data_IF_884135218254
#
_entry.id   IF_884135218254
#
_cell.length_a   1.000
_cell.length_b   1.000
_cell.length_c   1.000
_cell.angle_alpha   90.00
_cell.angle_beta   90.00
_cell.angle_gamma   90.00
#
_symmetry.space_group_name_H-M   'P 1'
#
loop_
_entity.id
_entity.type
_entity.pdbx_description
1 polymer ?
#
# COMPACT_ATOMS: atom_id res chain seq x y z
N UNK A 1 -32.38 1.97 -0.21
CA UNK A 1 -31.57 0.73 -0.33
C UNK A 1 -31.37 0.91 -1.68
N UNK A 2 -31.33 1.09 -2.78
CA UNK A 2 -30.60 0.77 -3.99
C UNK A 2 -29.34 1.24 -3.68
N UNK A 3 -28.92 2.49 -3.46
CA UNK A 3 -27.43 2.79 -2.93
C UNK A 3 -26.56 1.59 -2.35
N UNK A 4 -27.20 0.93 -1.88
CA UNK A 4 -25.96 -0.60 -1.46
C UNK A 4 -25.70 -1.03 -2.56
N UNK A 5 -26.10 -1.21 -3.39
CA UNK A 5 -25.85 -1.96 -4.62
C UNK A 5 -24.89 -1.04 -6.02
N UNK A 6 -24.48 0.26 -5.62
CA UNK A 6 -23.60 0.58 -6.49
C UNK A 6 -22.09 0.29 -6.33
N UNK A 7 -21.61 0.50 -4.37
CA UNK A 7 -20.61 0.04 -4.56
C UNK A 7 -19.84 -1.80 -4.86
N UNK A 8 -21.08 -2.24 -5.35
CA UNK A 8 -20.73 -3.69 -6.02
C UNK A 8 -20.57 -3.81 -7.07
N UNK A 9 -21.42 -2.75 -7.90
CA UNK A 9 -20.87 -2.85 -9.58
C UNK A 9 -20.25 -1.95 -10.09
N UNK A 10 -20.03 -0.94 -9.32
CA UNK A 10 -18.79 0.27 -9.83
C UNK A 10 -17.17 -0.18 -10.10
N UNK A 11 -16.73 -1.30 -9.18
CA UNK A 11 -15.26 -2.04 -9.31
C UNK A 11 -14.94 -2.64 -11.18
N UNK A 12 -16.76 -3.00 -11.55
CA UNK A 12 -16.00 -3.25 -13.03
C UNK A 12 -15.92 -2.45 -14.09
N UNK A 13 -16.21 -1.01 -13.47
CA UNK A 13 -16.22 0.02 -14.60
C UNK A 13 -14.97 1.12 -14.20
N UNK A 14 -14.46 1.21 -12.66
CA UNK A 14 -13.19 1.73 -12.32
C UNK A 14 -12.15 1.31 -12.59
N UNK A 15 -12.36 -0.29 -12.34
CA UNK A 15 -10.84 -1.08 -12.42
C UNK A 15 -10.12 -1.06 -13.82
N UNK A 16 -10.64 -0.88 -15.29
CA UNK A 16 -9.97 -0.48 -16.65
C UNK A 16 -9.73 0.77 -16.31
N UNK A 17 -10.37 1.97 -15.88
CA UNK A 17 -9.83 3.18 -15.87
C UNK A 17 -8.80 3.56 -15.07
N UNK A 18 -9.02 2.57 -13.82
CA UNK A 18 -7.54 2.89 -13.04
C UNK A 18 -6.03 2.29 -13.86
N UNK A 19 -6.25 1.47 -14.49
CA UNK A 19 -5.27 0.46 -15.45
C UNK A 19 -4.81 1.42 -16.63
N UNK A 20 -6.19 1.99 -17.11
CA UNK A 20 -5.22 3.07 -18.52
C UNK A 20 -4.62 4.52 -17.79
N UNK A 21 -5.55 4.67 -16.74
CA UNK A 21 -4.94 5.90 -16.15
C UNK A 21 -3.15 5.77 -15.45
N UNK A 22 -2.90 4.56 -14.47
CA UNK A 22 -1.37 4.56 -14.13
C UNK A 22 -0.90 3.92 -15.35
N UNK A 23 -1.30 3.83 -16.30
CA UNK A 23 -0.15 3.26 -18.10
C UNK A 23 0.46 4.92 -17.89
N UNK A 24 -0.09 6.45 -17.73
CA UNK A 24 0.84 7.23 -18.04
C UNK A 24 0.88 8.05 -17.17
N UNK A 25 0.94 7.30 -15.71
CA UNK A 25 1.35 8.25 -14.29
C UNK A 25 2.79 8.04 -14.19
N UNK A 26 3.63 8.46 -13.87
CA UNK A 26 4.69 8.11 -13.30
C UNK A 26 4.84 6.99 -12.23
N UNK A 27 5.78 5.90 -11.81
CA UNK A 27 5.70 4.83 -11.69
C UNK A 27 4.65 4.96 -9.90
N UNK A 28 5.55 6.03 -8.73
CA UNK A 28 5.20 6.06 -7.92
C UNK A 28 3.74 6.45 -7.61
N UNK A 29 3.10 7.43 -8.27
CA UNK A 29 1.58 8.34 -8.70
C UNK A 29 0.65 6.63 -9.07
N UNK A 30 1.04 5.92 -10.06
CA UNK A 30 0.60 4.52 -10.90
C UNK A 30 0.34 4.21 -9.79
N UNK A 31 0.87 3.65 -8.90
CA UNK A 31 1.49 2.79 -7.53
C UNK A 31 0.44 3.05 -6.57
N UNK A 32 0.33 4.58 -6.02
CA UNK A 32 -0.41 5.02 -4.89
C UNK A 32 -2.42 5.19 -6.12
N UNK A 33 -2.51 5.34 -6.98
CA UNK A 33 -3.60 5.71 -7.24
C UNK A 33 -4.68 4.24 -7.79
N UNK A 34 -3.77 2.85 -8.11
CA UNK A 34 -4.03 1.72 -8.04
C UNK A 34 -4.09 1.17 -6.66
N UNK A 35 -3.37 1.26 -5.60
CA UNK A 35 -3.67 0.80 -4.20
C UNK A 35 -4.62 1.52 -3.76
N UNK A 36 -4.73 3.20 -3.98
CA UNK A 36 -5.88 3.70 -3.22
C UNK A 36 -7.40 3.79 -4.17
N UNK A 37 -7.52 3.84 -5.43
CA UNK A 37 -8.60 2.25 -5.91
C UNK A 37 -8.82 1.80 -4.95
N UNK A 38 -7.86 0.57 -5.13
CA UNK A 38 -8.61 -1.08 -4.70
C UNK A 38 -9.00 -1.08 -3.03
N UNK A 39 -8.32 0.03 -2.54
CA UNK A 39 -9.37 0.08 -0.85
C UNK A 39 -10.44 0.83 -1.14
N UNK A 40 -10.78 1.79 -1.93
CA UNK A 40 -12.11 2.52 -1.70
C UNK A 40 -13.19 1.17 -2.46
N UNK A 41 -12.98 0.52 -3.31
CA UNK A 41 -13.58 -0.30 -3.84
C UNK A 41 -14.35 -1.44 -2.93
N UNK A 42 -13.24 -2.21 -2.25
CA UNK A 42 -12.92 -2.76 -1.80
C UNK A 42 -13.83 -2.62 -0.41
N UNK A 43 -13.38 -1.27 0.14
CA UNK A 43 -14.41 -0.93 1.42
C UNK A 43 -15.30 -0.45 1.43
N UNK A 44 -15.69 0.22 -0.18
CA UNK A 44 -17.43 0.00 -0.89
C UNK A 44 -18.14 -1.18 -0.56
N UNK A 45 -17.04 -2.44 -0.92
CA UNK A 45 -18.04 -3.55 -0.94
C UNK A 45 -18.51 -4.19 0.16
N UNK A 46 -17.50 -4.01 1.08
CA UNK A 46 -17.42 -4.26 2.52
C UNK A 46 -18.41 -3.60 2.93
N UNK A 47 -18.72 -2.68 3.18
CA UNK A 47 -19.48 -1.22 3.68
C UNK A 47 -20.38 -2.22 3.18
N UNK A 48 -20.89 -2.21 1.75
CA UNK A 48 -22.48 -2.77 1.43
C UNK A 48 -23.09 -3.69 2.02
N UNK A 49 -21.99 -5.09 2.10
CA UNK A 49 -22.33 -6.33 2.55
C UNK A 49 -22.41 -6.33 3.87
N UNK A 50 -22.11 -5.63 4.38
CA UNK A 50 -22.08 -5.41 5.95
C UNK A 50 -23.54 -4.91 6.52
N UNK A 51 -24.18 -3.43 5.38
CA UNK A 51 -25.10 -3.20 5.48
C UNK A 51 -26.36 -3.66 5.49
N UNK A 52 -26.59 -4.94 4.34
CA UNK A 52 -27.17 -5.51 4.06
C UNK A 52 -27.15 -6.60 4.99
N UNK A 53 -26.40 -7.34 5.79
CA UNK A 53 -26.67 -8.32 6.64
C UNK A 53 -26.94 -7.49 8.52
N UNK A 54 -26.58 -6.10 8.72
CA UNK A 54 -26.89 -5.73 9.52
C UNK A 54 -28.72 -5.57 9.92
N UNK A 55 -29.13 -5.10 8.55
CA UNK A 55 -30.57 -4.42 8.13
C UNK A 55 -31.43 -5.87 8.54
N UNK A 56 -30.86 -6.74 7.86
CA UNK A 56 -31.58 -8.13 8.06
C UNK A 56 -31.50 -8.39 9.50
N UNK A 57 -30.26 -8.37 10.24
CA UNK A 57 -29.98 -8.83 11.34
C UNK A 57 -31.28 -7.97 12.59
N UNK A 58 -31.12 -6.80 12.21
CA UNK A 58 -32.57 -5.98 12.68
C UNK A 58 -33.60 -6.50 12.74
N UNK A 59 -33.96 -7.41 11.99
CA UNK A 59 -35.58 -7.83 11.78
C UNK A 59 -35.71 -9.33 12.63
N UNK A 60 -34.63 -10.05 13.20
CA UNK A 60 -34.55 -11.08 14.23
C UNK A 60 -35.32 -10.46 15.65
N UNK A 61 -36.26 -10.83 16.03
CA UNK A 61 -36.76 -11.18 17.26
C UNK A 61 -35.81 -10.84 18.47
N UNK A 62 -35.30 -11.22 18.65
CA UNK A 62 -34.05 -11.47 19.69
C UNK A 62 -33.22 -10.12 19.33
N UNK A 63 -32.75 -9.58 18.39
CA UNK A 63 -32.33 -8.38 18.30
C UNK A 63 -32.77 -7.17 18.24
N UNK A 64 -34.16 -6.96 17.82
CA UNK A 64 -35.19 -6.02 17.81
C UNK A 64 -35.59 -5.85 18.97
N UNK A 65 -35.53 -6.84 20.43
CA UNK A 65 -36.32 -6.45 21.52
C UNK A 65 -34.98 -6.08 22.02
N UNK A 66 -33.65 -6.17 21.46
CA UNK A 66 -32.19 -5.86 22.64
C UNK A 66 -32.27 -4.11 22.02
N UNK A 67 -32.68 -3.91 20.81
CA UNK A 67 -32.62 -2.49 20.55
C UNK A 67 -33.72 -1.77 20.36
N UNK A 68 -34.72 -2.40 21.27
CA UNK A 68 -36.01 -1.77 21.68
C UNK A 68 -37.10 -1.11 20.14
N UNK A 69 -36.88 -2.19 19.31
CA UNK A 69 -37.31 -1.54 17.64
C UNK A 69 -38.07 -2.24 17.36
N UNK A 70 -39.57 -1.80 16.58
CA UNK A 70 -40.80 -2.28 16.30
C UNK A 70 -40.44 -3.11 15.41
N UNK A 71 -40.96 -4.48 15.29
CA UNK A 71 -40.85 -5.40 14.29
C UNK A 71 -41.68 -5.35 13.29
N UNK A 72 -42.88 -5.12 13.57
CA UNK A 72 -43.76 -4.85 12.49
C UNK A 72 -43.14 -3.40 11.63
N UNK A 73 -42.33 -2.58 12.23
CA UNK A 73 -42.54 -1.39 11.36
C UNK A 73 -41.36 -1.54 10.50
N UNK A 74 -40.00 -2.00 10.90
CA UNK A 74 -38.96 -2.97 10.30
C UNK A 74 -39.39 -3.64 9.27
N UNK A 75 -40.30 -4.81 9.36
CA UNK A 75 -40.78 -5.60 8.10
C UNK A 75 -41.27 -4.80 6.87
N UNK A 76 -42.36 -3.64 7.58
CA UNK A 76 -42.83 -2.95 6.32
C UNK A 76 -41.96 -1.85 5.78
N UNK A 77 -41.29 -1.95 6.53
CA UNK A 77 -40.22 -0.38 5.30
C UNK A 77 -38.86 -1.42 4.99
N UNK A 78 -38.49 -2.50 5.31
CA UNK A 78 -37.27 -3.29 4.16
C UNK A 78 -37.97 -4.67 4.30
N UNK A 79 -38.45 -5.20 3.22
CA UNK A 79 -39.30 -6.36 3.07
C UNK A 79 -38.50 -7.40 2.65
N UNK A 80 -37.65 -7.27 2.05
CA UNK A 80 -36.50 -7.45 1.08
C UNK A 80 -35.03 -7.76 2.09
N UNK A 81 -35.01 -7.09 2.89
CA UNK A 81 -33.82 -7.33 4.04
C UNK A 81 -33.61 -8.55 4.65
N UNK A 82 -34.44 -9.40 4.74
CA UNK A 82 -34.16 -11.17 5.29
C UNK A 82 -33.78 -11.87 4.13
N UNK A 83 -34.08 -11.68 2.69
CA UNK A 83 -33.00 -12.22 2.09
C UNK A 83 -32.04 -11.66 1.91
N UNK A 84 -32.17 -10.40 1.33
CA UNK A 84 -30.18 -9.59 1.40
C UNK A 84 -29.67 -10.07 2.02
N UNK A 85 -30.34 -10.28 3.71
CA UNK A 85 -29.11 -10.49 4.60
C UNK A 85 -28.59 -12.37 4.78
N UNK A 86 -29.63 -13.14 4.26
CA UNK A 86 -29.26 -14.21 4.00
C UNK A 86 -28.49 -14.68 3.08
N UNK A 87 -28.29 -14.05 2.25
CA UNK A 87 -26.85 -13.86 0.96
C UNK A 87 -25.39 -13.32 1.32
N UNK A 88 -25.87 -12.07 1.88
CA UNK A 88 -24.84 -11.09 2.13
C UNK A 88 -24.13 -11.67 3.93
N UNK A 89 -24.71 -12.75 4.58
CA UNK A 89 -24.02 -13.20 6.03
C UNK A 89 -22.62 -14.30 5.78
N UNK A 90 -23.52 -15.49 4.82
CA UNK A 90 -22.84 -16.38 3.98
C UNK A 90 -21.04 -15.79 3.12
N UNK A 91 -21.84 -14.84 2.48
CA UNK A 91 -20.87 -13.81 1.23
C UNK A 91 -19.98 -13.17 2.53
N UNK A 92 -20.62 -12.40 3.61
CA UNK A 92 -19.05 -11.97 4.80
C UNK A 92 -18.41 -13.04 5.25
N UNK A 93 -18.84 -14.03 5.72
CA UNK A 93 -18.27 -14.98 6.29
C UNK A 93 -16.98 -15.66 5.57
N UNK A 94 -17.59 -16.10 4.44
CA UNK A 94 -16.43 -16.62 3.32
C UNK A 94 -15.38 -15.17 3.23
N UNK A 95 -15.14 -14.28 2.90
CA UNK A 95 -14.49 -13.14 2.49
C UNK A 95 -13.72 -12.94 3.87
N UNK A 96 -14.61 -13.08 5.56
CA UNK A 96 -13.49 -12.91 6.14
C UNK A 96 -12.60 -14.13 6.54
N UNK A 97 -13.14 -15.24 6.05
CA UNK A 97 -11.84 -16.30 6.36
C UNK A 97 -11.11 -16.61 4.85
N UNK A 98 -11.56 -15.97 3.82
CA UNK A 98 -10.42 -15.48 2.97
C UNK A 98 -9.29 -14.63 3.35
N UNK A 99 -10.00 -13.71 4.25
CA UNK A 99 -8.61 -12.55 4.38
C UNK A 99 -7.83 -13.27 5.80
N UNK A 100 -8.72 -13.51 6.90
CA UNK A 100 -7.87 -14.35 7.75
C UNK A 100 -6.80 -15.08 6.95
N UNK A 101 -7.03 -16.68 6.19
CA UNK A 101 -6.46 -17.41 5.56
C UNK A 101 -4.92 -16.17 4.68
N UNK A 102 -5.38 -15.64 4.02
CA UNK A 102 -4.25 -14.87 3.32
C UNK A 102 -3.36 -13.42 4.19
N UNK A 103 -4.12 -13.39 5.92
CA UNK A 103 -3.27 -13.04 6.59
C UNK A 103 -2.11 -13.39 7.28
N UNK A 104 -3.00 -15.01 7.47
CA UNK A 104 -2.13 -16.13 8.32
C UNK A 104 -0.97 -16.57 7.04
N UNK A 105 -1.11 -16.85 5.91
CA UNK A 105 -0.13 -17.46 5.25
C UNK A 105 0.70 -15.95 4.86
N UNK A 106 0.87 -14.91 4.76
CA UNK A 106 1.71 -13.91 4.74
C UNK A 106 2.45 -14.04 6.02
N UNK A 107 1.69 -14.23 7.16
CA UNK A 107 1.97 -14.40 8.15
C UNK A 107 3.15 -15.08 8.66
N UNK A 108 3.04 -16.41 7.92
CA UNK A 108 4.02 -17.53 8.08
C UNK A 108 5.08 -17.57 7.72
N UNK A 109 4.79 -17.29 6.34
CA UNK A 109 6.09 -17.11 5.24
C UNK A 109 6.34 -15.88 5.52
N UNK A 110 6.63 -14.91 6.23
CA UNK A 110 7.33 -14.00 6.74
C UNK A 110 8.14 -14.49 8.13
N UNK A 111 7.64 -15.19 8.85
CA UNK A 111 8.03 -16.13 9.98
C UNK A 111 9.29 -17.10 9.26
N UNK A 112 8.97 -17.87 8.59
CA UNK A 112 9.50 -18.68 7.75
C UNK A 112 11.07 -17.82 7.53
N UNK A 113 10.42 -17.22 6.21
CA UNK A 113 11.72 -16.46 6.10
C UNK A 113 12.53 -15.73 6.81
N UNK A 114 12.01 -15.34 8.07
CA UNK A 114 13.32 -14.67 9.08
C UNK A 114 13.84 -15.60 9.63
N UNK A 115 13.16 -16.91 9.87
CA UNK A 115 13.96 -17.83 10.75
C UNK A 115 14.88 -18.73 9.89
N UNK A 116 14.85 -19.06 9.03
CA UNK A 116 16.39 -18.96 7.44
C UNK A 116 16.77 -18.21 7.49
N UNK A 117 16.85 -17.05 7.62
CA UNK A 117 18.09 -16.41 8.38
C UNK A 117 19.29 -16.45 9.47
N UNK A 118 20.34 -16.39 8.89
CA UNK A 118 21.12 -16.54 10.69
C UNK A 118 21.44 -15.43 11.56
N UNK A 119 21.34 -15.45 12.49
CA UNK A 119 21.05 -14.60 13.73
C UNK A 119 22.98 -13.99 13.27
N UNK A 120 22.89 -13.00 12.22
CA UNK A 120 24.06 -12.30 11.70
C UNK A 120 24.04 -11.31 12.77
N UNK A 121 25.28 -10.44 13.23
CA UNK A 121 25.72 -9.47 14.07
C UNK A 121 24.74 -8.36 12.71
N UNK A 122 24.13 -7.39 13.21
CA UNK A 122 23.82 -6.48 12.47
C UNK A 122 24.81 -5.50 12.03
N UNK A 123 25.47 -5.35 10.79
CA UNK A 123 26.36 -4.49 10.58
C UNK A 123 25.50 -3.91 10.12
N UNK A 124 25.62 -2.01 10.38
CA UNK A 124 24.50 -1.12 9.54
C UNK A 124 25.39 -1.11 8.09
N UNK A 125 24.47 -0.86 7.28
CA UNK A 125 24.75 -1.29 5.64
C UNK A 125 25.22 0.30 5.29
N UNK A 126 25.67 0.77 5.97
CA UNK A 126 26.33 2.39 5.35
C UNK A 126 27.99 2.20 5.50
N UNK A 127 28.57 1.27 5.95
CA UNK A 127 30.09 0.72 5.47
C UNK A 127 30.70 0.06 4.84
N UNK A 128 29.48 -0.61 3.91
CA UNK A 128 29.98 -1.56 2.92
C UNK A 128 29.47 -0.72 1.53
N UNK A 129 29.78 0.50 1.35
CA UNK A 129 30.17 1.05 0.40
C UNK A 129 31.25 1.16 0.00
N UNK A 130 32.51 1.52 -0.91
CA UNK A 130 33.60 2.09 -0.90
C UNK A 130 33.40 3.76 -0.99
N UNK A 131 33.71 4.24 -0.21
CA UNK A 131 34.25 6.00 -0.35
C UNK A 131 34.61 6.07 -1.89
N UNK A 132 34.10 6.80 -2.71
CA UNK A 132 34.55 6.90 -3.79
C UNK A 132 35.79 7.84 -3.33
N UNK A 133 37.15 7.60 -3.74
CA UNK A 133 38.15 7.55 -3.83
C UNK A 133 38.43 9.83 -4.27
N UNK A 134 38.76 10.29 -3.26
CA UNK A 134 39.35 11.60 -2.68
C UNK A 134 41.04 11.43 -3.64
N UNK A 135 40.67 11.68 -4.71
CA UNK A 135 42.54 12.14 -5.47
C UNK A 135 42.87 13.47 -4.26
N UNK A 136 43.96 12.69 -3.73
CA UNK A 136 44.86 13.58 -3.27
C UNK A 136 45.58 14.53 -4.32
N UNK A 137 44.83 15.84 -4.47
CA UNK A 137 45.51 17.30 -5.20
C UNK A 137 44.65 18.03 -5.01
N UNK A 138 44.86 18.78 -3.69
CA UNK A 138 44.96 20.21 -3.65
C UNK A 138 44.94 21.01 -2.14
N UNK A 139 46.24 20.54 -1.23
CA UNK A 139 46.48 21.34 -0.31
C UNK A 139 46.66 22.85 -0.92
N UNK A 140 46.25 23.63 -0.70
CA UNK A 140 46.41 25.03 -0.68
C UNK A 140 45.17 26.21 -0.31
N UNK A 141 46.17 26.90 0.96
CA UNK A 141 45.44 28.68 1.16
C UNK A 141 43.99 28.51 2.13
N UNK A 142 44.13 28.79 3.22
CA UNK A 142 44.22 30.00 3.64
C UNK A 142 42.89 30.74 4.37
N UNK A 143 42.86 31.42 5.64
CA UNK A 143 41.60 31.66 6.29
C UNK A 143 41.03 33.24 5.48
N UNK A 144 39.92 33.62 5.67
CA UNK A 144 39.38 34.20 6.08
C UNK A 144 38.05 35.10 6.53
N UNK A 145 37.09 36.09 6.76
CA UNK A 145 36.26 36.05 8.29
C UNK A 145 35.23 36.11 8.03
N UNK A 146 34.36 36.14 9.24
CA UNK A 146 32.71 36.28 9.86
C UNK A 146 32.46 37.62 8.63
N UNK A 147 31.79 37.86 8.56
CA UNK A 147 30.32 38.78 8.95
C UNK A 147 28.86 38.35 9.24
N UNK A 148 28.44 38.75 10.36
CA UNK A 148 27.09 39.16 10.50
C UNK A 148 26.47 40.57 10.67
N UNK A 149 25.33 40.86 10.28
CA UNK A 149 24.38 41.49 11.03
C UNK A 149 23.15 41.36 11.17
N UNK A 150 22.55 40.55 12.58
CA UNK A 150 21.39 41.89 13.15
C UNK A 150 20.09 42.61 12.44
N UNK A 151 18.77 41.91 12.74
CA UNK A 151 17.85 42.57 11.87
C UNK A 151 16.76 42.16 12.80
N UNK A 152 16.11 42.68 14.03
CA UNK A 152 15.12 42.46 14.26
C UNK A 152 14.21 43.31 13.76
N UNK A 153 12.83 42.14 13.16
CA UNK A 153 11.38 43.00 13.11
C UNK A 153 10.24 42.32 13.79
N UNK A 154 9.81 42.77 14.79
CA UNK A 154 8.13 42.85 15.23
C UNK A 154 7.57 43.08 13.92
N UNK A 155 5.82 42.15 13.75
CA UNK A 155 4.60 42.21 13.21
C UNK A 155 4.25 41.07 13.65
N UNK A 156 3.46 41.25 14.52
CA UNK A 156 1.54 41.50 14.91
C UNK A 156 0.94 40.05 14.81
N UNK A 157 0.58 40.07 16.05
CA UNK A 157 -0.25 39.05 16.24
C UNK A 157 -1.85 39.23 16.24
N UNK A 158 -2.64 38.71 15.53
CA UNK A 158 -4.00 38.31 15.47
C UNK A 158 -4.87 37.59 14.55
N UNK A 159 -5.43 36.65 14.03
CA UNK A 159 -6.60 35.77 15.38
C UNK A 159 -6.09 34.43 15.32
N UNK A 160 -6.32 34.32 16.41
CA UNK A 160 -6.06 32.82 16.60
C UNK A 160 -7.35 32.05 17.08
N UNK A 161 -8.50 32.02 16.82
CA UNK A 161 -9.72 30.78 17.24
C UNK A 161 -9.58 29.89 15.84
N UNK A 162 -9.59 29.78 14.78
CA UNK A 162 -10.02 29.12 13.78
C UNK A 162 -9.07 27.24 13.56
N UNK A 163 -8.00 27.49 13.80
CA UNK A 163 -6.75 26.69 13.58
C UNK A 163 -6.91 25.56 14.53
N UNK A 164 -7.44 25.81 15.69
CA UNK A 164 -7.50 24.61 16.91
C UNK A 164 -7.85 23.11 16.81
N UNK A 165 -9.38 23.37 15.50
CA UNK A 165 -9.89 21.78 15.30
C UNK A 165 -9.26 21.20 14.30
N UNK A 166 -8.57 22.44 13.04
CA UNK A 166 -7.97 21.69 12.72
C UNK A 166 -6.52 20.95 13.11
N UNK A 167 -5.98 21.69 14.01
CA UNK A 167 -4.89 20.85 14.70
C UNK A 167 -5.20 19.40 15.41
N UNK A 168 -6.40 19.04 16.11
CA UNK A 168 -6.19 18.58 16.76
C UNK A 168 -6.78 17.04 15.45
N UNK A 169 -7.70 17.14 14.38
CA UNK A 169 -7.43 15.86 13.15
C UNK A 169 -6.17 15.72 12.93
N UNK A 170 -5.76 16.53 12.54
CA UNK A 170 -4.35 16.15 11.51
C UNK A 170 -2.84 15.99 12.93
N UNK A 171 -3.39 16.20 14.30
CA UNK A 171 -2.68 15.89 16.06
C UNK A 171 -3.10 14.51 15.86
N UNK A 172 -3.94 13.80 15.49
CA UNK A 172 -4.76 11.96 15.38
C UNK A 172 -3.84 11.41 14.18
N UNK A 173 -4.01 12.02 13.17
CA UNK A 173 -3.56 11.86 11.80
C UNK A 173 -2.14 11.28 11.94
N UNK A 174 -1.60 11.99 12.45
CA UNK A 174 0.00 12.22 12.91
C UNK A 174 0.20 11.14 13.62
N UNK A 175 -0.55 11.09 14.60
CA UNK A 175 -0.10 10.13 15.98
C UNK A 175 -0.52 8.49 15.41
N UNK A 176 -1.54 8.18 14.50
CA UNK A 176 -1.89 7.08 13.89
C UNK A 176 -0.76 7.05 12.79
N UNK A 177 -0.17 7.77 12.31
CA UNK A 177 1.17 7.53 11.26
C UNK A 177 2.47 6.95 12.09
N UNK A 178 2.51 7.50 13.17
CA UNK A 178 4.14 7.52 13.99
C UNK A 178 4.13 6.00 14.05
N UNK A 179 2.77 5.67 14.69
CA UNK A 179 2.61 3.97 14.96
C UNK A 179 3.34 3.21 14.17
N UNK A 180 3.27 3.80 12.41
CA UNK A 180 3.42 3.41 11.30
C UNK A 180 5.12 3.46 11.13
N UNK A 181 6.00 3.82 11.54
CA UNK A 181 7.37 4.18 11.90
C UNK A 181 8.01 3.08 12.14
N UNK A 182 8.53 2.33 11.19
CA UNK A 182 9.30 1.33 11.44
C UNK A 182 11.04 2.17 11.66
N UNK A 183 11.86 1.56 12.79
CA UNK A 183 13.10 2.15 12.81
C UNK A 183 13.67 2.53 11.97
N UNK A 184 14.30 3.39 11.57
CA UNK A 184 15.39 4.40 10.91
C UNK A 184 16.78 3.34 10.82
N UNK A 185 16.79 2.30 10.07
CA UNK A 185 17.81 1.81 9.41
C UNK A 185 17.19 0.10 9.07
N UNK A 186 18.28 -0.10 8.06
CA UNK A 186 17.65 -1.49 7.36
C UNK A 186 19.19 -2.25 7.43
N UNK A 187 18.77 -3.61 7.51
CA UNK A 187 20.09 -4.65 7.70
C UNK A 187 20.55 -4.84 6.50
N UNK A 188 21.66 -5.34 6.41
CA UNK A 188 21.86 -5.84 5.28
C UNK A 188 22.11 -7.60 5.84
N UNK A 189 22.03 -7.97 4.99
CA UNK A 189 22.17 -9.85 5.65
C UNK A 189 23.05 -10.44 4.36
N UNK A 190 23.97 -10.87 4.52
CA UNK A 190 24.49 -11.72 3.44
C UNK A 190 24.39 -13.30 3.25
N UNK A 191 23.91 -14.01 2.77
CA UNK A 191 23.74 -15.38 2.85
C UNK A 191 25.18 -16.17 2.27
N UNK A 192 25.25 -16.85 2.97
CA UNK A 192 26.77 -18.05 2.19
C UNK A 192 26.27 -18.88 1.29
N UNK A 193 25.34 -18.80 -0.30
CA UNK A 193 24.50 -19.39 -0.94
C UNK A 193 24.56 -19.20 -2.23
N UNK A 194 25.21 -20.27 -3.42
CA UNK A 194 25.56 -20.26 -4.53
C UNK A 194 24.16 -19.68 -5.60
N UNK A 195 23.56 -20.09 -5.63
CA UNK A 195 22.65 -19.46 -5.87
C UNK A 195 22.23 -17.60 -6.01
N UNK A 196 21.78 -17.19 -7.05
CA UNK A 196 21.57 -15.94 -7.26
C UNK A 196 20.17 -15.69 -6.87
N UNK A 197 20.22 -14.47 -5.60
CA UNK A 197 18.98 -13.96 -5.29
C UNK A 197 19.22 -12.90 -4.36
N UNK A 198 18.24 -11.67 -3.88
CA UNK A 198 18.10 -11.08 -3.25
C UNK A 198 16.65 -10.54 -3.24
N UNK A 199 16.29 -9.89 -1.82
CA UNK A 199 15.19 -9.52 -1.40
C UNK A 199 14.88 -8.74 -0.41
N UNK A 200 14.46 -7.42 -0.27
CA UNK A 200 13.60 -6.85 0.47
C UNK A 200 12.83 -7.94 2.05
N UNK A 201 13.10 -7.83 3.34
CA UNK A 201 12.27 -8.51 4.53
C UNK A 201 11.57 -7.61 5.02
N UNK A 202 10.47 -7.02 4.88
CA UNK A 202 10.14 -6.01 6.45
C UNK A 202 10.36 -6.11 7.46
N UNK A 203 10.69 -5.18 8.33
CA UNK A 203 10.64 -4.92 9.86
C UNK A 203 9.64 -5.66 10.58
N UNK A 204 9.56 -5.74 11.90
CA UNK A 204 8.18 -6.13 12.27
C UNK A 204 7.85 -4.46 13.26
N UNK A 205 6.55 -4.31 13.11
CA UNK A 205 6.01 -2.93 13.79
C UNK A 205 6.85 -2.79 15.23
N UNK A 206 6.64 -2.19 16.15
CA UNK A 206 6.82 -2.08 17.17
C UNK A 206 4.97 -2.30 18.21
N UNK A 207 4.99 -3.10 18.55
CA UNK A 207 4.20 -3.22 19.83
C UNK A 207 4.29 -2.89 20.92
N UNK A 208 3.08 -3.14 21.93
CA UNK A 208 3.21 -2.34 23.39
C UNK A 208 4.11 -3.41 23.58
N UNK A 209 5.88 -3.18 24.63
CA UNK A 209 5.87 -4.81 25.54
C UNK A 209 7.78 -5.57 24.05
N UNK A 210 7.16 -4.73 23.01
CA UNK A 210 7.75 -5.36 22.04
C UNK A 210 8.26 -4.26 21.52
N UNK A 211 10.08 -4.57 21.42
CA UNK A 211 10.58 -3.26 19.79
C UNK A 211 10.75 -3.94 18.59
N UNK A 212 10.62 -2.71 17.74
CA UNK A 212 10.15 -3.13 16.56
C UNK A 212 11.86 -3.32 15.63
N UNK A 213 11.62 -4.86 14.73
CA UNK A 213 12.58 -4.86 14.32
C UNK A 213 12.82 -4.28 12.92
N UNK A 214 13.82 -3.73 12.37
CA UNK A 214 14.23 -2.71 11.29
C UNK A 214 13.97 -3.56 10.17
N UNK A 215 13.94 -3.46 9.17
CA UNK A 215 13.46 -4.04 7.69
C UNK A 215 15.30 -4.42 7.29
N UNK A 216 15.17 -5.66 6.93
CA UNK A 216 16.55 -6.23 6.21
C UNK A 216 16.37 -6.40 4.89
N UNK A 217 17.75 -6.29 4.12
CA UNK A 217 18.14 -6.42 2.79
C UNK A 217 18.70 -7.73 2.93
N UNK A 218 18.05 -8.96 1.80
CA UNK A 218 18.99 -10.28 1.84
C UNK A 218 19.36 -10.58 0.72
N UNK A 219 20.59 -10.59 0.42
CA UNK A 219 21.72 -10.74 -0.59
C UNK A 219 22.61 -11.89 -0.65
N UNK A 220 22.40 -13.10 -1.70
CA UNK A 220 22.96 -14.42 -1.79
C UNK A 220 24.58 -14.37 -2.18
N UNK A 221 25.45 -14.76 -1.85
CA UNK A 221 27.15 -14.70 -2.37
C UNK A 221 26.92 -14.81 -3.96
N UNK A 222 26.11 -15.78 -4.35
CA UNK A 222 26.08 -15.58 -5.74
C UNK A 222 25.36 -14.36 -6.27
N UNK A 223 24.32 -13.97 -5.64
CA UNK A 223 23.74 -12.58 -6.70
C UNK A 223 25.11 -11.96 -6.60
N UNK A 224 25.75 -10.99 -5.94
CA UNK A 224 26.70 -10.70 -5.60
C UNK A 224 28.17 -10.86 -6.64
N UNK A 225 28.50 -12.27 -6.33
CA UNK A 225 29.27 -12.53 -7.71
C UNK A 225 28.56 -11.90 -9.30
N UNK A 226 27.57 -12.46 -9.35
CA UNK A 226 27.08 -12.15 -10.86
C UNK A 226 26.87 -10.59 -11.64
N UNK A 227 27.13 -9.69 -10.17
CA UNK A 227 27.00 -8.23 -10.64
C UNK A 227 28.16 -7.56 -10.51
N UNK A 228 27.77 -6.47 -10.96
CA UNK A 228 29.57 -5.55 -10.80
C UNK A 228 29.35 -4.72 -9.95
N UNK A 229 30.71 -4.21 -9.29
CA UNK A 229 30.04 -3.00 -8.50
C UNK A 229 29.26 -1.90 -8.58
N UNK A 230 29.03 -1.34 -9.07
CA UNK A 230 28.14 -0.54 -9.70
C UNK A 230 26.78 -0.83 -9.83
N UNK A 231 26.66 -2.14 -10.33
CA UNK A 231 25.38 -3.03 -10.05
C UNK A 231 25.24 -3.64 -9.00
N UNK A 232 25.97 -4.37 -8.23
CA UNK A 232 25.54 -4.19 -7.16
C UNK A 232 24.69 -2.95 -5.89
N UNK A 233 25.25 -1.95 -6.26
CA UNK A 233 24.90 -0.82 -5.39
C UNK A 233 23.43 -0.19 -6.34
N UNK A 234 23.15 -0.78 -7.11
CA UNK A 234 22.07 -0.55 -8.17
C UNK A 234 20.86 -1.45 -7.70
N UNK A 235 21.10 -2.44 -7.29
CA UNK A 235 20.28 -3.51 -6.63
C UNK A 235 20.35 -3.33 -4.83
N UNK A 236 21.27 -3.07 -4.43
CA UNK A 236 20.69 -2.60 -3.00
C UNK A 236 20.25 -1.40 -2.67
N UNK A 237 20.04 -0.86 -3.30
CA UNK A 237 19.62 0.51 -3.87
C UNK A 237 17.97 0.44 -3.85
N UNK A 238 17.87 -0.59 -4.97
CA UNK A 238 16.40 -1.17 -5.25
C UNK A 238 15.73 -2.03 -4.65
N UNK A 239 16.31 -3.02 -3.20
CA UNK A 239 15.64 -3.33 -2.71
C UNK A 239 15.58 -2.47 -1.07
N UNK A 240 16.42 -1.52 -1.13
CA UNK A 240 16.36 -0.11 -0.13
C UNK A 240 14.75 -0.10 -0.41
N UNK A 241 14.72 0.20 -1.88
CA UNK A 241 13.65 1.22 -2.00
C UNK A 241 12.12 0.55 -1.59
N UNK A 242 12.32 -0.81 -1.63
CA UNK A 242 10.88 -1.48 -1.37
C UNK A 242 10.52 -1.63 -0.02
N UNK A 243 11.46 -1.42 0.98
CA UNK A 243 11.99 -1.29 2.72
C UNK A 243 10.92 0.41 3.10
N UNK A 244 11.73 1.19 1.99
CA UNK A 244 11.34 2.85 2.01
C UNK A 244 10.27 3.09 1.70
N UNK A 245 9.65 2.62 0.53
CA UNK A 245 8.51 2.79 0.23
C UNK A 245 7.57 2.01 0.42
N UNK A 246 7.73 0.67 1.53
CA UNK A 246 6.69 -0.36 2.19
C UNK A 246 5.87 -0.85 0.87
N UNK A 247 6.45 -1.03 0.05
CA UNK A 247 5.90 -1.82 -1.23
C UNK A 247 5.01 -3.28 -0.68
N UNK A 248 5.38 -3.53 0.25
CA UNK A 248 4.72 -5.14 1.12
C UNK A 248 3.65 -4.63 1.52
N UNK A 249 3.22 -3.71 1.79
CA UNK A 249 1.42 -2.99 2.30
C UNK A 249 0.85 -2.77 1.24
N UNK A 250 1.45 -2.18 0.15
CA UNK A 250 0.76 -2.20 -0.99
C UNK A 250 0.52 -3.59 -1.89
N UNK A 251 0.80 -4.32 -1.90
CA UNK A 251 1.25 -5.74 -2.33
C UNK A 251 -0.16 -6.44 -1.25
N UNK A 252 0.28 -5.82 -0.33
CA UNK A 252 -0.93 -6.73 0.58
C UNK A 252 -2.53 -6.05 0.52
N UNK A 253 -2.52 -4.77 0.59
CA UNK A 253 -4.27 -3.98 0.00
C UNK A 253 -4.43 -4.86 -1.15
N UNK A 254 -3.36 -4.99 -1.97
CA UNK A 254 -3.99 -5.17 -3.45
C UNK A 254 -4.39 -7.06 -3.11
N UNK A 255 -4.19 -7.66 -2.70
CA UNK A 255 -4.06 -9.38 -2.17
C UNK A 255 -5.65 -9.30 -1.34
N UNK A 256 -5.82 -8.87 -0.53
CA UNK A 256 -7.53 -8.67 0.31
C UNK A 256 -8.16 -7.60 -0.87
N UNK A 257 -7.95 -6.66 -1.03
CA UNK A 257 -8.99 -6.37 -1.88
C UNK A 257 -9.66 -7.11 -2.83
N UNK A 258 -8.59 -7.77 -3.81
CA UNK A 258 -8.67 -9.01 -4.42
C UNK A 258 -9.83 -10.15 -4.40
N UNK A 259 -9.46 -10.13 -2.74
CA UNK A 259 -10.35 -11.42 -1.79
C UNK A 259 -11.74 -10.85 -1.69
N UNK A 260 -11.68 -9.70 -1.53
CA UNK A 260 -13.30 -8.95 -1.39
C UNK A 260 -13.93 -8.66 -2.54
N UNK A 261 -13.15 -8.45 -3.55
CA UNK A 261 -14.30 -8.08 -4.76
C UNK A 261 -13.64 -8.73 -5.82
N UNK A 262 -13.46 -9.55 -6.84
CA UNK A 262 -13.01 -10.39 -7.60
C UNK A 262 -12.66 -9.12 -9.15
N UNK A 263 -13.45 -8.49 -9.61
CA UNK A 263 -13.23 -7.48 -10.11
C UNK A 263 -11.76 -6.69 -9.68
N UNK A 264 -11.72 -6.69 -8.79
CA UNK A 264 -9.96 -5.91 -8.41
C UNK A 264 -9.09 -6.76 -8.65
N UNK A 265 -9.17 -8.06 -8.87
CA UNK A 265 -8.31 -9.37 -9.04
C UNK A 265 -7.07 -8.49 -10.36
N UNK A 266 -7.77 -7.90 -11.07
CA UNK A 266 -7.17 -7.35 -12.37
C UNK A 266 -6.04 -6.39 -11.98
N UNK A 267 -6.18 -5.29 -10.31
CA UNK A 267 -5.18 -4.21 -10.48
C UNK A 267 -4.07 -5.03 -9.82
N UNK A 268 -3.83 -6.30 -9.57
CA UNK A 268 -2.55 -6.73 -8.47
C UNK A 268 -1.48 -6.96 -9.38
N UNK A 269 -1.13 -7.15 -10.70
CA UNK A 269 -0.21 -7.59 -12.18
C UNK A 269 0.17 -5.68 -12.62
N UNK A 270 -0.43 -4.98 -12.48
CA UNK A 270 -0.44 -3.59 -13.05
C UNK A 270 0.10 -3.02 -11.24
N UNK A 271 -0.52 -3.35 -10.72
CA UNK A 271 0.57 -2.68 -8.72
C UNK A 271 1.62 -3.03 -8.80
N UNK A 272 2.21 -4.37 -8.75
CA UNK A 272 2.97 -4.56 -8.86
C UNK A 272 4.45 -4.42 -9.44
N UNK A 273 3.90 -3.99 -11.35
CA UNK A 273 4.61 -3.58 -12.14
C UNK A 273 5.43 -1.79 -11.82
N UNK A 274 4.40 -1.42 -10.80
CA UNK A 274 4.48 -0.24 -11.03
C UNK A 274 5.37 -0.07 -9.63
N UNK A 275 5.11 -0.77 -8.63
CA UNK A 275 6.11 -0.71 -7.31
C UNK A 275 7.53 -1.29 -7.87
N UNK A 276 7.76 -2.39 -8.73
CA UNK A 276 8.87 -2.42 -9.32
C UNK A 276 9.41 -1.36 -10.07
N UNK A 277 8.45 -0.73 -11.16
CA UNK A 277 8.89 0.48 -11.81
C UNK A 277 9.79 1.32 -10.84
N UNK A 278 9.15 1.86 -9.63
CA UNK A 278 9.29 3.11 -8.63
C UNK A 278 10.36 2.71 -8.01
N UNK A 279 11.10 1.33 -7.43
CA UNK A 279 12.13 0.74 -6.95
C UNK A 279 13.12 1.34 -8.02
N UNK A 280 13.15 0.92 -9.45
CA UNK A 280 14.40 0.93 -10.31
C UNK A 280 14.35 3.05 -10.37
N UNK A 281 13.50 3.18 -10.60
CA UNK A 281 13.44 4.84 -10.28
C UNK A 281 14.42 5.39 -9.70
N UNK A 282 14.02 4.77 -8.17
CA UNK A 282 14.77 5.12 -7.19
C UNK A 282 16.16 5.02 -7.22
N UNK A 283 16.36 3.36 -7.31
CA UNK A 283 17.67 2.84 -7.60
C UNK A 283 18.66 3.84 -8.49
N UNK A 284 18.13 3.97 -9.76
CA UNK A 284 18.70 4.79 -10.97
C UNK A 284 19.26 6.70 -10.14
N UNK A 285 18.29 6.71 -9.40
CA UNK A 285 18.60 7.75 -8.91
C UNK A 285 19.68 8.41 -8.23
N UNK A 286 19.64 7.06 -7.02
CA UNK A 286 20.69 6.98 -6.30
C UNK A 286 22.06 6.48 -6.94
N UNK A 287 22.11 5.90 -7.78
CA UNK A 287 23.33 5.92 -8.60
C UNK A 287 23.78 6.71 -9.51
N UNK A 288 23.16 7.69 -9.81
CA UNK A 288 23.05 8.57 -11.17
C UNK A 288 23.37 8.19 -12.36
N UNK A 289 23.72 6.76 -12.35
CA UNK A 289 23.58 5.90 -14.12
C UNK A 289 22.15 5.05 -14.20
N UNK A 290 21.29 5.51 -15.40
CA UNK A 290 19.96 4.08 -15.38
C UNK A 290 20.55 3.19 -16.48
N UNK A 291 21.97 3.49 -17.31
CA UNK A 291 22.39 2.52 -18.34
C UNK A 291 23.05 1.57 -16.90
N UNK A 292 23.49 1.62 -16.01
CA UNK A 292 24.24 0.94 -15.09
C UNK A 292 22.56 0.00 -14.54
N UNK A 293 21.75 0.60 -13.95
CA UNK A 293 20.74 0.41 -13.14
C UNK A 293 19.90 -1.03 -14.38
N UNK A 294 19.52 -0.26 -15.49
CA UNK A 294 19.13 -1.24 -16.35
C UNK A 294 19.43 -2.91 -16.74
N UNK A 295 21.16 -2.59 -16.58
CA UNK A 295 21.94 -3.62 -16.19
C UNK A 295 21.91 -4.45 -15.45
N UNK A 296 21.90 -3.80 -14.24
CA UNK A 296 21.74 -4.35 -12.29
C UNK A 296 20.47 -5.53 -13.14
N UNK A 297 19.41 -4.74 -13.38
CA UNK A 297 17.94 -5.23 -13.62
C UNK A 297 17.92 -6.29 -14.24
N UNK A 298 18.83 -6.70 -15.62
CA UNK A 298 18.39 -7.10 -16.59
C UNK A 298 19.36 -8.68 -15.80
N UNK A 299 20.88 -8.37 -15.60
CA UNK A 299 21.74 -9.34 -15.02
C UNK A 299 21.43 -10.38 -13.91
N UNK A 300 20.60 -9.20 -12.77
CA UNK A 300 19.81 -9.83 -11.76
C UNK A 300 18.82 -10.86 -11.63
N UNK A 301 17.97 -10.53 -12.86
CA UNK A 301 16.97 -11.70 -13.23
C UNK A 301 17.79 -12.92 -13.83
N UNK A 302 18.53 -13.08 -15.10
CA UNK A 302 19.20 -13.86 -15.61
C UNK A 302 20.13 -14.58 -14.86
N UNK A 303 20.68 -14.05 -13.22
CA UNK A 303 21.47 -14.86 -12.59
C UNK A 303 20.16 -15.59 -11.70
N UNK A 304 19.20 -15.12 -11.02
CA UNK A 304 18.20 -15.34 -10.01
C UNK A 304 17.26 -16.96 -11.13
N UNK A 305 16.97 -16.58 -12.74
CA UNK A 305 16.42 -17.97 -12.98
C UNK A 305 17.44 -18.84 -13.33
N UNK A 306 18.17 -18.74 -13.00
CA UNK A 306 18.86 -19.91 -13.63
C UNK A 306 19.23 -21.23 -12.04
N UNK A 307 18.80 -20.58 -11.18
CA UNK A 307 18.79 -21.15 -10.25
C UNK A 307 17.48 -20.65 -8.81
N UNK A 308 16.55 -20.81 -8.90
CA UNK A 308 15.67 -20.23 -8.32
C UNK A 308 15.83 -20.48 -6.61
N UNK A 309 15.60 -19.70 -5.47
CA UNK A 309 15.74 -19.93 -4.07
C UNK A 309 14.08 -20.35 -3.20
N UNK A 310 14.24 -22.00 -3.30
CA UNK A 310 13.14 -22.24 -2.86
C UNK A 310 11.98 -21.06 -1.23
N UNK A 311 13.19 -20.41 -0.73
CA UNK A 311 12.45 -20.61 0.74
C UNK A 311 12.17 -19.20 0.26
N UNK A 312 11.96 -18.36 -1.21
CA UNK A 312 11.94 -16.91 -0.79
C UNK A 312 10.62 -16.73 -0.69
N UNK A 313 10.11 -15.89 0.11
CA UNK A 313 8.52 -15.29 0.45
C UNK A 313 7.50 -15.00 -0.86
N UNK A 314 6.69 -15.97 -0.96
CA UNK A 314 5.87 -15.44 -2.22
C UNK A 314 5.25 -14.20 -2.50
N UNK A 315 4.92 -13.68 -1.65
CA UNK A 315 4.84 -11.84 -1.54
C UNK A 315 5.92 -11.23 -2.04
N UNK A 316 7.12 -11.26 -1.76
CA UNK A 316 8.45 -10.66 -2.22
C UNK A 316 8.78 -11.45 -3.81
N UNK A 317 8.11 -12.70 -4.11
CA UNK A 317 8.48 -13.36 -5.59
C UNK A 317 7.67 -12.26 -6.32
N UNK A 318 6.19 -12.20 -5.46
CA UNK A 318 4.79 -12.03 -6.80
C UNK A 318 5.32 -10.46 -7.01
N UNK A 319 6.50 -9.57 -5.98
CA UNK A 319 6.99 -7.90 -6.42
C UNK A 319 7.69 -8.00 -7.48
N UNK A 320 8.59 -9.34 -8.00
CA UNK A 320 9.24 -9.63 -8.81
C UNK A 320 8.95 -9.92 -10.10
N UNK A 321 7.18 -10.05 -10.60
CA UNK A 321 6.74 -10.86 -11.37
C UNK A 321 6.34 -9.14 -12.44
N UNK A 322 7.14 -8.78 -12.64
CA UNK A 322 7.00 -7.70 -13.75
C UNK A 322 7.57 -7.95 -15.39
N UNK A 323 7.21 -7.98 -15.92
CA UNK A 323 8.43 -8.13 -16.99
C UNK A 323 9.76 -7.39 -17.14
N UNK A 324 10.52 -8.24 -17.05
CA UNK A 324 11.80 -7.42 -16.53
C UNK A 324 12.19 -6.78 -18.10
N UNK A 325 11.64 -7.35 -19.21
CA UNK A 325 11.98 -6.44 -20.95
C UNK A 325 11.74 -4.93 -21.06
N UNK A 326 10.20 -5.16 -20.03
CA UNK A 326 9.52 -3.76 -20.19
C UNK A 326 10.66 -2.69 -18.82
N UNK A 327 10.98 -3.26 -17.75
CA UNK A 327 11.55 -2.71 -17.13
C UNK A 327 12.76 -2.13 -17.32
N UNK A 328 13.71 -2.78 -17.96
CA UNK A 328 14.68 -2.18 -18.76
C UNK A 328 14.53 -1.61 -19.48
N UNK A 329 13.79 -2.11 -20.73
CA UNK A 329 13.34 -0.82 -21.75
C UNK A 329 12.88 0.51 -21.50
N UNK A 330 12.20 0.50 -20.08
CA UNK A 330 11.95 1.89 -19.62
C UNK A 330 13.00 2.51 -18.97
N UNK A 331 13.98 2.06 -18.38
CA UNK A 331 15.48 2.59 -17.61
C UNK A 331 15.98 3.40 -18.63
N UNK A 332 16.09 2.47 -20.01
CA UNK A 332 17.11 3.15 -21.24
C UNK A 332 16.47 3.91 -22.03
N UNK A 333 15.03 4.38 -22.30
CA UNK A 333 14.18 5.59 -22.79
C UNK A 333 14.42 6.55 -21.95
N UNK A 334 14.23 7.59 -22.74
CA UNK A 334 14.15 9.11 -21.81
C UNK A 334 12.64 9.17 -21.63
N UNK A 335 13.13 9.81 -20.37
CA UNK A 335 11.48 10.28 -19.61
C UNK A 335 10.27 10.75 -20.39
N UNK A 336 9.30 10.15 -20.94
CA UNK A 336 7.92 10.31 -21.63
C UNK A 336 7.68 11.79 -21.46
N UNK A 337 8.05 12.42 -22.53
CA UNK A 337 7.47 13.86 -22.47
C UNK A 337 5.65 13.42 -22.33
N UNK A 338 5.24 14.40 -22.04
CA UNK A 338 4.09 14.72 -21.78
C UNK A 338 2.70 13.63 -22.83
N UNK A 339 1.95 12.93 -22.42
CA UNK A 339 0.70 12.19 -22.95
C UNK A 339 -0.30 13.55 -23.13
N UNK A 340 -1.25 13.52 -24.02
CA UNK A 340 -1.86 14.22 -24.70
C UNK A 340 -2.79 14.30 -23.52
N UNK A 341 -3.17 15.39 -22.83
CA UNK A 341 -3.70 16.26 -21.53
C UNK A 341 -5.13 15.89 -21.70
N UNK A 342 -5.62 15.77 -22.50
CA UNK A 342 -7.13 15.85 -22.61
C UNK A 342 -7.73 14.33 -22.11
N UNK A 343 -7.63 13.35 -23.10
CA UNK A 343 -7.73 12.06 -22.76
C UNK A 343 -7.67 11.67 -21.01
N UNK A 344 -6.33 12.41 -20.80
CA UNK A 344 -6.03 11.57 -19.40
C UNK A 344 -7.13 12.57 -18.55
N UNK A 345 -7.39 13.69 -18.53
CA UNK A 345 -8.53 14.40 -18.24
C UNK A 345 -9.52 13.42 -17.53
N UNK A 346 -10.09 13.22 -18.94
CA UNK A 346 -11.63 12.51 -19.24
C UNK A 346 -11.44 11.34 -18.59
N UNK A 347 -10.33 10.36 -18.30
CA UNK A 347 -10.43 9.38 -17.34
C UNK A 347 -9.81 9.38 -15.99
N UNK A 348 -8.80 10.42 -15.31
CA UNK A 348 -9.26 10.59 -14.17
C UNK A 348 -10.30 11.48 -13.58
N UNK A 349 -11.17 11.76 -14.26
CA UNK A 349 -12.56 12.50 -13.62
C UNK A 349 -13.54 11.51 -13.87
N UNK A 350 -13.46 10.54 -14.77
CA UNK A 350 -14.59 9.34 -14.63
C UNK A 350 -14.28 8.50 -13.67
N UNK A 351 -12.91 8.04 -12.95
CA UNK A 351 -12.17 7.41 -12.06
C UNK A 351 -12.70 7.89 -11.10
N UNK A 352 -12.66 9.38 -11.11
CA UNK A 352 -12.55 9.92 -9.47
C UNK A 352 -14.62 10.53 -9.67
N UNK A 353 -15.49 10.49 -10.29
CA UNK A 353 -16.73 9.81 -10.20
C UNK A 353 -16.92 8.94 -9.97
N UNK A 354 -16.33 7.97 -10.33
CA UNK A 354 -16.64 6.32 -9.68
C UNK A 354 -16.39 6.19 -8.00
N UNK A 355 -15.38 6.63 -8.04
CA UNK A 355 -15.12 7.06 -6.21
C UNK A 355 -15.31 7.51 -5.81
N UNK A 356 -16.13 8.89 -5.90
CA UNK A 356 -16.92 9.80 -5.32
C UNK A 356 -18.22 9.24 -4.94
N UNK A 357 -18.98 8.27 -6.16
CA UNK A 357 -19.96 7.91 -6.07
C UNK A 357 -20.08 6.94 -5.22
N UNK A 358 -19.11 5.96 -5.26
CA UNK A 358 -18.70 4.75 -3.88
C UNK A 358 -18.71 5.21 -2.57
N UNK A 359 -18.52 6.62 -2.27
CA UNK A 359 -18.07 6.56 -1.17
C UNK A 359 -19.53 7.76 -0.33
N UNK A 360 -20.04 8.35 -1.85
CA UNK A 360 -21.70 8.82 -1.36
C UNK A 360 -22.54 7.69 -1.06
N UNK A 361 -22.32 6.97 -1.59
CA UNK A 361 -23.52 5.77 -1.70
C UNK A 361 -23.10 4.97 -0.81
N UNK A 362 -22.40 4.64 -0.38
CA UNK A 362 -22.16 3.61 1.25
C UNK A 362 -22.69 4.68 2.21
N UNK A 363 -21.98 5.91 2.54
CA UNK A 363 -22.52 7.27 3.32
C UNK A 363 -23.95 7.29 3.28
N UNK A 364 -24.97 7.43 2.10
CA UNK A 364 -26.13 7.68 2.03
C UNK A 364 -26.71 6.16 2.51
N UNK A 365 -26.29 4.80 2.20
CA UNK A 365 -26.98 3.68 2.72
C UNK A 365 -27.05 3.44 4.37
N UNK A 366 -25.47 4.28 4.62
CA UNK A 366 -25.26 4.05 6.02
C UNK A 366 -26.10 5.06 6.59
N UNK A 367 -26.60 6.23 6.37
CA UNK A 367 -27.66 7.24 6.73
C UNK A 367 -29.26 6.74 6.80
N UNK A 368 -29.80 5.93 5.58
CA UNK A 368 -30.72 5.38 5.41
C UNK A 368 -30.95 4.29 6.62
N UNK A 369 -30.30 3.22 6.95
CA UNK A 369 -30.27 2.54 8.04
C UNK A 369 -30.31 3.19 9.72
N UNK A 370 -29.15 4.34 9.79
CA UNK A 370 -29.56 5.24 10.73
C UNK A 370 -30.60 5.57 11.20
N UNK A 371 -31.45 5.87 10.04
CA UNK A 371 -32.57 6.59 9.97
C UNK A 371 -34.04 5.67 10.38
N UNK A 372 -33.46 4.30 9.83
CA UNK A 372 -34.51 3.36 9.67
C UNK A 372 -34.39 2.91 11.46
N UNK A 373 -33.59 2.82 11.96
CA UNK A 373 -33.23 2.31 13.61
C UNK A 373 -33.93 3.52 14.42
N UNK A 374 -34.19 4.54 13.87
CA UNK A 374 -34.41 5.77 15.05
C UNK A 374 -36.21 5.83 14.67
N UNK A 375 -36.44 5.72 13.54
CA UNK A 375 -37.78 5.66 13.10
C UNK A 375 -38.50 4.15 13.63
N UNK A 376 -37.46 2.83 14.14
CA UNK A 376 -38.08 2.11 14.32
C UNK A 376 -38.50 1.94 16.09
N UNK A 377 -37.27 2.53 16.77
CA UNK A 377 -37.12 2.87 18.05
C UNK A 377 -38.64 4.07 18.63
N UNK A 378 -39.07 5.02 17.79
CA UNK A 378 -39.74 6.11 18.11
C UNK A 378 -41.28 5.67 17.78
N UNK A 379 -41.47 4.27 17.10
CA UNK A 379 -43.14 3.95 16.42
C UNK A 379 -43.69 3.57 17.79
N UNK A 380 -45.35 3.99 18.25
CA UNK A 380 -45.96 3.62 19.13
C UNK A 380 -45.87 2.04 19.07
N UNK A 381 -45.67 1.58 19.79
CA UNK A 381 -45.60 -0.01 19.92
C UNK A 381 -44.35 -1.01 19.91
N UNK A 382 -43.13 0.00 19.89
CA UNK A 382 -42.05 -0.19 20.10
C UNK A 382 -41.68 -1.35 21.92
N UNK A 383 -41.12 -2.33 22.06
CA UNK A 383 -40.96 -2.69 23.41
C UNK A 383 -40.38 -1.94 24.34
N UNK A 384 -40.71 -1.36 25.78
CA UNK A 384 -40.19 -0.53 26.47
C UNK A 384 -38.79 -1.32 27.68
#
# INVERSE_FOLDING_TARGET
MLAVWVPLLLPFLAVPLARRLAEALPPRAAAWLLAGTATVLAGGTLCSLGLLATAGLLQLPPVAALGHLSLPWLTAAAPSAPVAAALAGPVLAVLAALAVRTARRRHLELRAARAALPAAPARPALSALPAHGTDPADERTGPHPAHRPAGVQHADMRPLRASVRRARATRWLRSSLTLLRQPVGHQLAVLDDERADAFALPGRLRRPGRMGEPGRIVVTSGMLRALSGPERAALLAHERAHLTGRHHVFLALAEHAADLHPALRPLRAPLGYHLERWADEVAAARVGDRAVTARAVGRAALAASRSPWPARPRLVAAAHAGPVPRRVAALLQPRPSTTPATRLRAVALALAACLALTTAATLEATADLHRTVEAAQHEPGAPR
#
